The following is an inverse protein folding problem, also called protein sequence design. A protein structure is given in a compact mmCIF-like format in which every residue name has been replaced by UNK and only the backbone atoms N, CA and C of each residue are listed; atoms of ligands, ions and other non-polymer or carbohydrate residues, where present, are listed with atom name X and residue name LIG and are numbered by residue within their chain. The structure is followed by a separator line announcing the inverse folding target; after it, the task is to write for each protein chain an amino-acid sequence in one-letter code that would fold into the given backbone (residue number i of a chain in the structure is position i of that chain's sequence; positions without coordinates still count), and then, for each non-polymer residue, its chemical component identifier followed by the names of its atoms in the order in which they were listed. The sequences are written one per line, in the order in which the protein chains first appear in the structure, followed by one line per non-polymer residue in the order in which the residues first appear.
data_IF_542637347842
#
_entry.id   IF_542637347842
#
_cell.length_a   1.000
_cell.length_b   1.000
_cell.length_c   1.000
_cell.angle_alpha   90.00
_cell.angle_beta   90.00
_cell.angle_gamma   90.00
#
_symmetry.space_group_name_H-M   'P 1'
#
loop_
_entity.id
_entity.type
_entity.pdbx_description
1 polymer ?
#
# COMPACT_ATOMS: atom_id res chain seq x y z
N UNK A 1 -17.74 17.61 4.65
CA UNK A 1 -16.09 17.21 4.08
C UNK A 1 -16.24 15.46 4.17
N UNK A 2 -15.13 15.14 2.71
CA UNK A 2 -15.52 13.41 2.76
C UNK A 2 -13.91 13.30 3.83
N UNK A 3 -14.11 12.69 4.80
CA UNK A 3 -12.95 11.60 5.54
C UNK A 3 -12.26 10.64 4.28
N UNK A 4 -11.25 10.89 3.76
CA UNK A 4 -10.64 10.04 3.00
C UNK A 4 -9.77 8.76 4.03
N UNK A 5 -8.71 9.49 4.92
CA UNK A 5 -7.95 8.39 5.71
C UNK A 5 -9.02 7.45 6.69
N UNK A 6 -10.02 7.76 7.38
CA UNK A 6 -10.87 7.22 7.98
C UNK A 6 -11.76 6.18 6.97
N UNK A 7 -11.80 6.34 5.72
CA UNK A 7 -12.19 5.67 4.95
C UNK A 7 -11.68 4.56 4.74
N UNK A 8 -10.19 4.73 4.47
CA UNK A 8 -9.24 4.02 4.38
C UNK A 8 -9.22 2.99 5.15
N UNK A 9 -8.92 3.20 6.68
CA UNK A 9 -8.56 2.82 8.00
C UNK A 9 -9.48 1.70 7.89
N UNK A 10 -11.16 2.61 8.19
CA UNK A 10 -12.29 1.20 8.37
C UNK A 10 -12.52 0.09 7.51
N UNK A 11 -12.31 0.74 5.88
CA UNK A 11 -12.19 -0.52 4.94
C UNK A 11 -10.78 -1.59 4.64
N UNK A 12 -9.93 -1.13 5.45
CA UNK A 12 -8.66 -1.73 5.63
C UNK A 12 -9.11 -2.76 6.66
N UNK A 13 -9.68 -2.96 7.84
CA UNK A 13 -10.14 -3.43 9.13
C UNK A 13 -11.34 -4.36 8.46
N UNK A 14 -12.05 -4.38 7.37
CA UNK A 14 -13.22 -4.66 7.18
C UNK A 14 -13.32 -6.44 6.85
N UNK A 15 -14.02 -7.46 7.25
CA UNK A 15 -14.05 -8.93 7.33
C UNK A 15 -13.47 -9.16 6.08
N UNK A 16 -14.35 -8.86 5.03
CA UNK A 16 -14.45 -9.50 3.66
C UNK A 16 -13.42 -8.63 3.17
N UNK A 17 -12.05 -9.75 2.31
CA UNK A 17 -11.13 -9.10 1.87
C UNK A 17 -11.43 -8.59 0.50
N UNK A 18 -12.52 -8.75 0.05
CA UNK A 18 -12.77 -7.83 -1.20
C UNK A 18 -12.87 -6.19 -0.96
N UNK A 19 -12.93 -5.51 0.40
CA UNK A 19 -12.85 -4.39 0.80
C UNK A 19 -12.13 -3.70 1.10
N UNK A 20 -11.16 -4.99 1.78
CA UNK A 20 -9.78 -4.73 2.04
C UNK A 20 -9.22 -3.78 0.79
N UNK A 21 -8.98 -5.19 -0.10
CA UNK A 21 -8.66 -4.70 -1.43
C UNK A 21 -9.07 -3.59 -2.35
N UNK A 22 -10.60 -3.09 -1.72
CA UNK A 22 -10.95 -1.87 -2.04
C UNK A 22 -10.28 -0.62 -1.27
N UNK A 23 -10.00 -1.18 -0.23
CA UNK A 23 -9.41 0.03 0.69
C UNK A 23 -7.73 -0.04 -0.04
N UNK A 24 -7.27 -0.66 -0.26
CA UNK A 24 -5.99 -0.45 -1.43
C UNK A 24 -6.28 0.34 -2.84
N UNK A 25 -6.68 -0.05 -3.19
CA UNK A 25 -7.41 0.51 -4.72
C UNK A 25 -7.56 2.01 -4.19
N UNK A 26 -8.71 2.06 -3.25
CA UNK A 26 -8.96 3.66 -2.86
C UNK A 26 -7.31 4.83 -2.59
N UNK A 27 -6.63 3.82 -1.83
CA UNK A 27 -5.38 4.47 -1.64
C UNK A 27 -4.55 4.82 -3.03
N UNK A 28 -4.55 4.19 -3.93
CA UNK A 28 -4.10 4.20 -4.99
C UNK A 28 -4.40 5.14 -5.92
N UNK A 29 -5.57 4.84 -6.24
CA UNK A 29 -5.77 6.76 -6.86
C UNK A 29 -6.13 7.80 -6.19
N UNK A 30 -5.60 8.21 -4.75
CA UNK A 30 -6.07 9.12 -3.91
C UNK A 30 -4.23 9.63 -3.77
N UNK A 31 -3.77 8.51 -3.54
CA UNK A 31 -1.74 9.25 -3.43
C UNK A 31 -1.64 9.57 -5.07
N UNK A 32 -2.01 9.25 -6.18
CA UNK A 32 -1.59 9.78 -7.31
C UNK A 32 -2.30 11.08 -7.67
N UNK A 33 -3.52 11.35 -7.18
CA UNK A 33 -4.02 12.60 -7.29
C UNK A 33 -3.82 13.92 -6.28
N UNK A 34 -3.45 13.53 -4.73
CA UNK A 34 -2.60 14.29 -3.59
C UNK A 34 -1.03 14.55 -4.33
N UNK A 35 -0.31 13.52 -5.04
CA UNK A 35 0.72 13.96 -5.65
C UNK A 35 0.66 15.18 -7.12
N UNK A 36 0.37 15.03 -7.96
CA UNK A 36 0.46 15.00 -9.27
C UNK A 36 -0.65 16.34 -9.55
N UNK A 37 -2.00 16.28 -9.40
CA UNK A 37 -3.08 17.52 -9.13
C UNK A 37 -3.01 18.33 -8.11
N UNK A 38 -2.75 17.70 -7.07
CA UNK A 38 -2.71 18.68 -5.67
C UNK A 38 -1.22 19.11 -5.40
N UNK A 39 -0.31 18.33 -5.63
CA UNK A 39 0.83 19.13 -5.42
C UNK A 39 1.28 18.62 -4.11
N UNK A 40 0.54 17.59 -3.25
CA UNK A 40 1.39 17.87 -1.92
C UNK A 40 2.53 17.66 -1.87
N UNK A 41 3.95 17.80 -0.91
CA UNK A 41 4.84 17.50 -0.82
C UNK A 41 4.91 15.93 -0.14
N UNK A 42 6.53 15.96 -0.29
CA UNK A 42 6.28 14.26 0.30
C UNK A 42 6.19 14.26 1.68
N UNK A 43 6.00 14.74 2.71
CA UNK A 43 5.92 14.41 4.24
C UNK A 43 4.55 14.92 4.17
N UNK A 44 3.50 15.37 3.80
CA UNK A 44 2.05 15.75 4.09
C UNK A 44 1.81 14.33 3.18
N UNK A 45 2.26 14.10 1.57
CA UNK A 45 1.94 12.69 1.31
C UNK A 45 1.79 11.66 2.31
N UNK A 46 2.89 11.49 2.62
CA UNK A 46 3.36 10.31 3.68
C UNK A 46 2.72 10.08 4.83
N UNK A 47 2.23 10.85 5.33
CA UNK A 47 0.80 11.13 6.45
C UNK A 47 -0.28 11.24 6.25
N UNK A 48 -0.63 11.67 4.82
CA UNK A 48 -2.08 11.29 4.51
C UNK A 48 -2.73 10.36 5.13
N UNK A 49 -2.16 9.40 5.16
CA UNK A 49 -2.97 7.75 5.65
C UNK A 49 -1.90 7.24 6.52
N UNK A 50 -2.74 6.56 7.47
CA UNK A 50 -1.86 5.66 8.25
C UNK A 50 -1.37 4.46 7.67
N UNK A 51 0.29 4.82 7.21
CA UNK A 51 1.61 3.95 6.79
C UNK A 51 1.68 2.52 7.33
N UNK A 52 1.19 2.53 8.39
CA UNK A 52 1.03 1.22 9.39
C UNK A 52 -0.18 0.71 9.06
N UNK A 53 -1.08 0.69 9.38
CA UNK A 53 -2.28 -0.04 8.44
C UNK A 53 -2.03 -0.32 6.86
N UNK A 54 -1.65 0.39 5.97
CA UNK A 54 -1.03 0.34 4.81
C UNK A 54 0.10 -1.28 4.72
N UNK A 55 1.05 -0.94 5.41
CA UNK A 55 2.03 -2.00 5.68
C UNK A 55 1.49 -3.17 6.37
N UNK A 56 0.29 -3.03 7.18
CA UNK A 56 -0.10 -4.54 7.86
C UNK A 56 -0.84 -5.27 7.04
N UNK A 57 -1.63 -4.95 5.70
CA UNK A 57 -2.40 -5.46 4.49
C UNK A 57 -1.16 -6.72 3.73
N UNK A 58 -0.31 -6.50 3.95
CA UNK A 58 0.82 -7.02 3.57
C UNK A 58 1.17 -8.53 4.04
N UNK A 59 1.13 -8.92 5.35
CA UNK A 59 0.82 -9.77 5.83
C UNK A 59 -0.44 -10.27 6.37
N UNK A 60 -1.44 -9.73 5.03
CA UNK A 60 -3.29 -10.47 5.38
C UNK A 60 -3.05 -11.71 4.90
N UNK A 61 -3.90 -12.51 5.86
CA UNK A 61 -4.71 -13.62 5.17
C UNK A 61 -4.92 -14.13 4.10
N UNK A 62 -5.46 -12.92 2.87
CA UNK A 62 -5.67 -13.05 2.36
C UNK A 62 -4.78 -12.71 0.74
N UNK A 63 -5.03 -14.04 -0.03
CA UNK A 63 -3.62 -13.75 -1.32
C UNK A 63 -4.41 -12.28 -2.05
N UNK A 64 -5.51 -12.54 -2.26
CA UNK A 64 -5.74 -10.92 -2.92
C UNK A 64 -5.42 -9.32 -2.34
N UNK A 65 -4.69 -9.81 -0.88
CA UNK A 65 -4.98 -8.52 -0.73
C UNK A 65 -3.39 -8.49 -0.46
N UNK A 66 -2.71 -9.21 0.13
CA UNK A 66 -1.29 -9.21 -0.07
C UNK A 66 -0.50 -9.07 -1.27
N UNK A 67 -1.13 -9.54 -2.38
CA UNK A 67 -0.81 -8.92 -3.68
C UNK A 67 -0.96 -7.91 -3.99
N UNK A 68 -2.41 -7.45 -3.92
CA UNK A 68 -2.66 -5.97 -3.83
C UNK A 68 -1.75 -5.17 -3.32
N UNK A 69 -1.16 -5.58 -1.87
CA UNK A 69 -0.60 -4.23 -0.99
C UNK A 69 1.07 -4.47 -1.82
N UNK A 70 1.63 -5.21 -2.14
CA UNK A 70 2.83 -5.04 -2.78
C UNK A 70 2.73 -4.03 -3.73
N UNK A 71 2.08 -4.34 -4.80
CA UNK A 71 1.99 -2.96 -5.62
C UNK A 71 1.21 -1.44 -5.25
N UNK A 72 0.63 -1.57 -3.85
CA UNK A 72 0.39 -0.52 -3.77
C UNK A 72 1.46 0.09 -2.65
N UNK A 73 2.29 -0.44 -1.94
CA UNK A 73 3.59 -0.13 -1.35
C UNK A 73 4.65 0.37 -2.26
N UNK A 74 4.88 -0.20 -3.07
CA UNK A 74 5.74 -0.45 -4.45
C UNK A 74 5.43 1.15 -5.11
N UNK A 75 4.17 1.41 -5.34
CA UNK A 75 4.08 2.46 -5.93
C UNK A 75 3.84 3.90 -4.90
N UNK A 76 4.00 4.03 -3.57
CA UNK A 76 3.80 4.93 -2.38
C UNK A 76 5.45 5.16 -2.61
N UNK A 77 6.30 3.93 -2.76
CA UNK A 77 7.87 4.47 -2.65
C UNK A 77 8.04 5.20 -4.26
N UNK A 78 7.15 4.75 -5.13
CA UNK A 78 7.96 5.76 -6.54
C UNK A 78 7.20 7.10 -6.80
N UNK A 79 6.66 6.75 -5.88
CA UNK A 79 5.63 8.84 -5.70
C UNK A 79 6.54 9.32 -4.79
N UNK A 80 6.44 8.71 -3.56
CA UNK A 80 7.42 9.54 -2.20
C UNK A 80 8.11 8.52 -1.59
N UNK A 81 9.54 8.64 -2.20
CA UNK A 81 10.94 7.77 -1.76
C UNK A 81 11.12 8.49 -0.24
N UNK A 82 10.72 8.81 0.53
CA UNK A 82 10.85 8.99 1.71
C UNK A 82 11.39 7.88 3.03
N UNK A 83 12.32 8.20 3.75
CA UNK A 83 13.58 7.04 4.09
C UNK A 83 12.48 6.17 5.02
N UNK A 84 11.32 6.46 5.27
CA UNK A 84 10.32 6.14 6.39
C UNK A 84 9.44 4.89 4.99
N UNK A 85 9.25 5.78 4.44
CA UNK A 85 8.30 4.84 3.09
C UNK A 85 9.21 4.12 2.59
N UNK A 86 10.81 4.04 2.57
CA UNK A 86 11.73 2.80 2.14
C UNK A 86 11.86 1.70 3.17
N UNK A 87 11.69 2.33 4.48
CA UNK A 87 11.57 1.30 5.72
C UNK A 87 10.86 0.26 5.85
N UNK A 88 9.43 0.85 5.34
CA UNK A 88 8.11 0.40 4.99
C UNK A 88 8.00 -0.71 4.25
N UNK A 89 8.68 -0.48 2.93
CA UNK A 89 8.55 -1.46 1.85
C UNK A 89 9.97 -2.28 1.87
N UNK A 90 11.20 -2.09 2.42
CA UNK A 90 11.94 -3.12 2.59
C UNK A 90 11.30 -3.61 3.88
N UNK A 91 10.93 -3.75 4.62
CA UNK A 91 10.49 -4.89 6.14
C UNK A 91 9.05 -5.28 5.59
N UNK A 92 8.20 -4.87 4.71
CA UNK A 92 6.80 -5.58 4.39
C UNK A 92 6.91 -6.14 2.76
N UNK A 93 7.58 -5.83 1.86
CA UNK A 93 7.30 -6.63 0.57
C UNK A 93 8.39 -7.31 0.07
N UNK A 94 9.66 -6.49 0.63
CA UNK A 94 10.94 -7.69 0.79
C UNK A 94 10.91 -9.14 1.27
N UNK A 95 10.24 -9.16 2.22
CA UNK A 95 10.27 -10.96 2.77
C UNK A 95 9.20 -11.88 1.91
N UNK A 96 8.71 -11.02 1.36
CA UNK A 96 7.26 -11.40 0.55
C UNK A 96 8.15 -12.33 -0.80
N UNK A 97 9.24 -11.62 -1.65
CA UNK A 97 9.89 -12.57 -2.17
C UNK A 97 9.73 -14.01 -1.89
N UNK A 98 10.09 -14.60 -0.90
CA UNK A 98 9.77 -15.97 -0.09
C UNK A 98 7.95 -16.06 0.23
N UNK A 99 7.09 -15.36 -0.52
CA UNK A 99 5.46 -15.68 0.08
C UNK A 99 5.45 -17.16 0.21
N UNK A 100 4.50 -18.42 0.87
CA UNK A 100 4.20 -19.10 0.09
C UNK A 100 2.95 -19.82 -0.88
N UNK A 101 2.64 -17.86 -0.99
CA UNK A 101 1.77 -18.09 -2.59
C UNK A 101 2.58 -17.91 -3.25
N UNK A 102 2.89 -18.79 -4.34
CA UNK A 102 4.12 -18.22 -5.53
C UNK A 102 3.06 -16.55 -6.30
N UNK A 103 2.39 -16.95 -6.41
CA UNK A 103 1.61 -15.16 -7.66
C UNK A 103 1.75 -14.42 -6.59
N UNK A 104 2.03 -14.04 -5.09
CA UNK A 104 2.86 -12.73 -4.06
C UNK A 104 3.97 -12.89 -4.20
N UNK A 105 4.69 -14.18 -4.57
CA UNK A 105 6.17 -13.94 -4.45
C UNK A 105 6.83 -13.31 -5.19
N UNK A 106 6.21 -13.72 -6.52
CA UNK A 106 6.33 -13.35 -8.33
C UNK A 106 5.76 -11.54 -8.46
N UNK A 107 4.65 -11.32 -7.52
CA UNK A 107 4.16 -10.04 -7.45
C UNK A 107 5.61 -8.83 -7.31
N UNK A 108 6.26 -9.27 -6.22
CA UNK A 108 7.60 -9.13 -5.27
C UNK A 108 8.69 -8.70 -6.05
N UNK A 109 8.59 -9.97 -6.58
CA UNK A 109 10.03 -9.70 -7.53
C UNK A 109 9.93 -8.99 -8.79
N UNK A 110 8.71 -8.80 -9.03
CA UNK A 110 8.54 -7.72 -10.45
C UNK A 110 8.37 -6.61 -9.88
N UNK A 111 8.14 -6.20 -8.43
CA UNK A 111 8.02 -4.48 -8.10
C UNK A 111 9.53 -4.72 -7.35
N UNK A 112 10.10 -5.63 -7.26
CA UNK A 112 12.06 -5.48 -7.11
C UNK A 112 13.05 -4.94 -8.30
N UNK A 113 12.30 -5.77 -9.36
CA UNK A 113 12.87 -5.75 -10.59
C UNK A 113 12.42 -4.45 -11.47
N UNK A 114 11.42 -3.57 -11.37
CA UNK A 114 10.96 -3.00 -11.82
C UNK A 114 11.82 -1.40 -11.32
#
# INVERSE_FOLDING_TARGET
YIDLPGMFRSASMDEKPIVRKAALNLFDAVIVILREPLGLDADNLAAFFDVNVLASLSADESILVRKSCVSSLAMLLRTCPQPLVCNIWVKNVLPLVLDVELSVAERALDELEA
#
